data_IF_570129150799
#
_entry.id   IF_570129150799
#
_cell.length_a   1.000
_cell.length_b   1.000
_cell.length_c   1.000
_cell.angle_alpha   90.00
_cell.angle_beta   90.00
_cell.angle_gamma   90.00
#
_symmetry.space_group_name_H-M   'P 1'
#
loop_
_entity.id
_entity.type
_entity.pdbx_description
1 polymer ?
#
# COMPACT_ATOMS: atom_id res chain seq x y z
N UNK A 1 -13.40 -2.35 -10.36
CA UNK A 1 -13.15 -0.54 -10.93
C UNK A 1 -14.29 -0.29 -9.84
N UNK A 2 -14.42 1.23 -9.16
CA UNK A 2 -15.67 2.09 -8.94
C UNK A 2 -16.16 2.81 -10.25
N UNK A 3 -15.40 3.08 -11.18
CA UNK A 3 -15.71 3.75 -12.27
C UNK A 3 -16.99 3.62 -13.63
N UNK A 4 -17.66 4.37 -13.70
CA UNK A 4 -18.46 3.87 -14.69
C UNK A 4 -19.27 4.75 -15.52
N UNK A 5 -19.64 4.60 -16.91
CA UNK A 5 -20.37 5.73 -17.71
C UNK A 5 -21.84 5.72 -17.02
N UNK A 6 -22.43 7.02 -16.51
CA UNK A 6 -23.49 7.46 -16.89
C UNK A 6 -24.20 7.46 -18.16
N UNK A 7 -25.88 7.48 -18.30
CA UNK A 7 -27.14 7.79 -19.00
C UNK A 7 -26.59 8.65 -20.26
N UNK A 8 -25.73 9.74 -19.93
CA UNK A 8 -25.50 10.74 -20.17
C UNK A 8 -23.76 10.64 -21.04
N UNK A 9 -23.37 9.55 -20.65
CA UNK A 9 -22.38 8.95 -21.23
C UNK A 9 -20.75 9.81 -20.69
N UNK A 10 -20.97 10.56 -19.05
CA UNK A 10 -19.98 10.80 -18.48
C UNK A 10 -19.45 10.61 -17.72
N UNK A 11 -18.06 9.69 -17.31
CA UNK A 11 -17.56 9.09 -16.58
C UNK A 11 -18.01 9.40 -14.94
N UNK A 12 -18.36 8.23 -14.13
CA UNK A 12 -18.93 9.20 -12.91
C UNK A 12 -17.91 7.75 -11.82
N UNK A 13 -17.96 8.09 -10.94
CA UNK A 13 -17.19 7.23 -9.56
C UNK A 13 -18.37 7.85 -7.98
N UNK A 14 -18.52 6.29 -7.75
CA UNK A 14 -19.74 6.68 -6.07
C UNK A 14 -20.67 7.44 -6.92
N UNK A 15 -21.60 7.55 -8.30
CA UNK A 15 -22.37 8.25 -7.96
C UNK A 15 -22.38 9.99 -9.12
N UNK A 16 -21.04 10.42 -8.63
CA UNK A 16 -20.97 11.37 -8.79
C UNK A 16 -20.32 11.97 -10.08
N UNK A 17 -20.47 13.18 -10.92
CA UNK A 17 -19.73 13.03 -12.14
C UNK A 17 -18.45 13.80 -12.00
N UNK A 18 -17.29 12.65 -12.34
CA UNK A 18 -16.02 13.24 -12.49
C UNK A 18 -15.53 14.52 -13.13
N UNK A 19 -16.41 15.20 -14.49
CA UNK A 19 -16.15 16.00 -15.22
C UNK A 19 -17.30 16.91 -14.26
N UNK A 20 -17.78 17.23 -13.40
CA UNK A 20 -18.24 18.14 -12.47
C UNK A 20 -17.16 18.57 -11.34
N UNK A 21 -16.62 17.68 -11.17
CA UNK A 21 -15.71 17.39 -9.71
C UNK A 21 -14.74 18.26 -10.89
N UNK A 22 -13.85 17.65 -11.88
CA UNK A 22 -13.09 18.43 -12.25
C UNK A 22 -13.17 19.85 -12.53
N UNK A 23 -14.58 19.86 -12.85
CA UNK A 23 -14.83 21.86 -13.54
C UNK A 23 -14.79 23.17 -11.91
N UNK A 24 -15.72 21.87 -11.06
CA UNK A 24 -15.60 22.80 -10.01
C UNK A 24 -14.16 23.15 -9.07
N UNK A 25 -13.19 21.81 -9.45
CA UNK A 25 -12.07 22.04 -8.14
C UNK A 25 -10.61 22.01 -8.95
N UNK A 26 -11.02 22.00 -10.33
CA UNK A 26 -9.76 22.01 -11.18
C UNK A 26 -8.91 20.46 -11.49
N UNK A 27 -7.88 20.45 -12.03
CA UNK A 27 -7.01 19.52 -12.02
C UNK A 27 -5.44 19.62 -11.99
N UNK A 28 -4.08 18.71 -11.68
CA UNK A 28 -4.61 17.31 -11.44
C UNK A 28 -5.29 17.48 -10.22
N UNK A 29 -6.26 16.34 -10.17
CA UNK A 29 -6.41 15.43 -8.61
C UNK A 29 -6.94 14.64 -8.84
N UNK A 30 -6.53 13.99 -7.32
CA UNK A 30 -6.61 12.59 -6.99
C UNK A 30 -8.47 11.77 -6.23
N UNK A 31 -8.81 11.11 -6.65
CA UNK A 31 -9.91 10.63 -6.48
C UNK A 31 -10.42 9.67 -6.09
N UNK A 32 -10.99 9.40 -4.18
CA UNK A 32 -10.65 8.18 -3.59
C UNK A 32 -12.57 7.46 -4.00
N UNK A 33 -12.71 6.77 -4.13
CA UNK A 33 -14.14 5.91 -3.41
C UNK A 33 -13.80 5.14 -2.49
N UNK A 34 -14.45 5.99 -1.15
CA UNK A 34 -14.64 5.61 0.50
C UNK A 34 -15.17 4.32 0.44
N UNK A 35 -16.12 3.69 -0.62
CA UNK A 35 -17.03 2.79 -0.23
C UNK A 35 -16.08 1.71 -0.70
N UNK A 36 -15.28 1.53 -1.45
CA UNK A 36 -14.31 0.46 -2.07
C UNK A 36 -13.06 0.30 -1.39
N UNK A 37 -12.33 1.66 -0.48
CA UNK A 37 -11.41 1.44 0.53
C UNK A 37 -12.29 0.42 1.50
N UNK A 38 -13.06 0.88 2.14
CA UNK A 38 -13.74 -0.09 2.78
C UNK A 38 -14.31 -1.63 2.40
N UNK A 39 -14.84 -1.93 1.42
CA UNK A 39 -15.08 -2.93 0.69
C UNK A 39 -13.88 -3.71 0.72
N UNK A 40 -12.67 -3.42 0.23
CA UNK A 40 -11.24 -3.96 0.43
C UNK A 40 -10.91 -4.30 2.03
N UNK A 41 -11.04 -3.58 2.81
CA UNK A 41 -10.47 -3.90 4.21
C UNK A 41 -11.66 -4.90 4.88
N UNK A 42 -12.57 -4.63 5.15
CA UNK A 42 -13.76 -5.99 4.88
C UNK A 42 -13.52 -7.46 4.39
N UNK A 43 -13.00 -7.46 2.99
CA UNK A 43 -12.63 -8.79 2.57
C UNK A 43 -11.39 -9.58 3.20
N UNK A 44 -10.48 -8.32 3.50
CA UNK A 44 -9.67 -9.12 4.61
C UNK A 44 -9.94 -9.22 5.94
N UNK A 45 -10.75 -8.78 6.61
CA UNK A 45 -11.37 -9.24 7.94
C UNK A 45 -12.16 -10.76 7.73
N UNK A 46 -13.35 -10.47 6.61
CA UNK A 46 -14.18 -11.61 6.64
C UNK A 46 -13.26 -13.02 6.06
N UNK A 47 -12.43 -12.57 5.10
CA UNK A 47 -11.50 -13.87 4.77
C UNK A 47 -10.79 -14.89 6.17
N UNK A 48 -10.23 -13.56 7.19
CA UNK A 48 -9.68 -14.58 8.14
C UNK A 48 -10.48 -14.63 9.44
N UNK A 49 -11.99 -14.77 9.16
CA UNK A 49 -12.75 -14.43 10.11
C UNK A 49 -13.38 -16.04 9.81
N UNK A 50 -12.95 -16.52 8.82
CA UNK A 50 -13.36 -17.96 7.88
C UNK A 50 -12.50 -18.60 8.23
N UNK A 51 -11.01 -18.37 8.87
CA UNK A 51 -10.21 -19.14 8.83
C UNK A 51 -10.14 -19.73 10.58
N UNK A 52 -10.99 -19.20 11.24
CA UNK A 52 -11.23 -19.20 12.65
C UNK A 52 -9.88 -18.84 13.39
N UNK A 53 -8.71 -18.61 13.01
CA UNK A 53 -7.17 -18.38 13.48
C UNK A 53 -7.60 -16.78 14.03
N UNK A 54 -6.68 -16.36 15.08
CA UNK A 54 -6.70 -14.98 15.69
C UNK A 54 -5.69 -14.13 14.67
N UNK A 55 -5.86 -12.74 14.33
CA UNK A 55 -5.89 -12.01 13.35
C UNK A 55 -5.46 -10.72 13.62
N UNK A 56 -4.22 -10.12 12.95
CA UNK A 56 -4.44 -8.66 12.89
C UNK A 56 -4.08 -8.47 11.28
N UNK A 57 -4.64 -6.80 11.11
CA UNK A 57 -4.49 -6.34 9.65
C UNK A 57 -3.99 -5.07 9.83
N UNK A 58 -2.77 -4.87 9.33
CA UNK A 58 -2.30 -3.27 9.60
C UNK A 58 -2.14 -2.56 8.14
N UNK A 59 -2.86 -1.37 8.37
CA UNK A 59 -2.67 -0.72 6.83
C UNK A 59 -1.67 0.11 6.82
N UNK A 60 -1.02 -0.39 5.49
CA UNK A 60 0.25 0.52 5.38
C UNK A 60 0.52 1.81 4.74
N UNK A 61 0.58 2.45 5.44
CA UNK A 61 0.41 4.19 5.41
C UNK A 61 1.32 4.74 3.91
N UNK A 62 2.40 4.21 3.85
CA UNK A 62 3.13 4.21 2.85
C UNK A 62 2.23 4.18 1.19
N UNK A 63 1.25 3.27 1.45
CA UNK A 63 0.71 3.43 -0.22
C UNK A 63 -0.16 4.30 0.05
N UNK A 64 -0.87 5.16 0.73
CA UNK A 64 -1.03 6.51 0.39
C UNK A 64 -1.88 6.83 2.21
N UNK A 65 -1.53 8.15 2.68
CA UNK A 65 -1.98 8.56 3.98
C UNK A 65 -2.18 10.02 4.19
N UNK A 66 -3.39 9.95 4.64
CA UNK A 66 -3.69 11.44 5.65
C UNK A 66 -5.25 11.47 6.63
N UNK A 67 -4.99 12.35 7.44
CA UNK A 67 -5.93 12.33 8.51
C UNK A 67 -7.36 11.38 7.93
N UNK A 68 -7.90 11.89 6.91
CA UNK A 68 -9.19 11.14 6.86
C UNK A 68 -9.31 9.75 5.89
N UNK A 69 -7.72 9.35 5.75
CA UNK A 69 -7.69 7.78 5.43
C UNK A 69 -6.99 7.01 6.29
N UNK A 70 -6.37 7.58 7.35
CA UNK A 70 -6.19 7.28 9.02
C UNK A 70 -7.46 6.61 9.42
N UNK A 71 -8.51 7.86 9.70
CA UNK A 71 -9.91 7.67 10.29
C UNK A 71 -10.78 6.40 9.94
N UNK A 72 -10.49 5.83 8.56
CA UNK A 72 -11.06 5.44 7.68
C UNK A 72 -10.39 3.49 7.98
N UNK A 73 -9.06 3.67 8.44
CA UNK A 73 -8.49 2.76 8.96
C UNK A 73 -8.79 2.57 10.38
N UNK A 74 -9.32 3.02 11.00
CA UNK A 74 -9.66 2.78 12.61
C UNK A 74 -11.30 2.63 12.67
N UNK A 75 -12.58 3.14 11.73
CA UNK A 75 -13.13 2.91 11.77
C UNK A 75 -13.85 1.62 11.46
N UNK A 76 -12.79 1.10 10.45
CA UNK A 76 -13.25 -0.72 10.21
C UNK A 76 -11.66 -1.41 10.78
N UNK A 77 -11.20 -0.92 11.92
CA UNK A 77 -10.80 -1.57 12.72
C UNK A 77 -9.32 -2.27 12.61
N UNK A 78 -8.77 -1.88 11.58
CA UNK A 78 -7.47 -1.81 11.48
C UNK A 78 -6.37 -1.65 12.53
N UNK A 79 -5.36 -1.79 12.24
CA UNK A 79 -3.81 -1.59 12.81
C UNK A 79 -3.52 -0.44 11.95
N UNK A 80 -2.03 -0.05 11.93
CA UNK A 80 -1.73 0.98 11.06
C UNK A 80 -0.48 0.66 11.34
N UNK A 81 0.18 0.93 10.26
CA UNK A 81 1.76 0.46 9.55
C UNK A 81 2.32 2.08 9.63
N UNK A 82 3.41 2.38 10.10
CA UNK A 82 4.42 3.87 10.14
C UNK A 82 5.66 3.98 9.69
N UNK A 83 6.30 4.23 8.74
CA UNK A 83 7.68 4.38 9.13
C UNK A 83 8.31 5.86 9.29
N UNK A 84 8.06 6.76 9.16
CA UNK A 84 8.11 7.89 9.83
C UNK A 84 7.71 8.12 11.04
N UNK A 85 8.30 9.72 11.48
CA UNK A 85 8.05 11.11 12.21
C UNK A 85 6.44 11.13 11.54
N UNK A 86 6.80 11.74 10.23
CA UNK A 86 5.43 12.29 9.54
C UNK A 86 4.40 11.62 9.71
N UNK A 87 4.84 10.40 9.24
CA UNK A 87 3.32 9.45 9.53
C UNK A 87 2.62 8.91 10.54
N UNK A 88 3.90 8.68 11.76
CA UNK A 88 2.82 8.80 12.99
C UNK A 88 2.60 9.86 13.85
N UNK A 89 2.97 11.18 13.41
CA UNK A 89 2.65 12.42 13.48
C UNK A 89 1.06 12.87 12.58
N UNK A 90 0.60 12.01 11.52
CA UNK A 90 -1.14 12.09 10.56
C UNK A 90 -1.43 11.39 11.38
N UNK A 91 -0.68 9.98 11.54
CA UNK A 91 -2.15 9.10 12.87
C UNK A 91 -2.41 9.59 13.93
N UNK A 92 -1.52 10.68 14.73
CA UNK A 92 -1.75 11.06 15.97
C UNK A 92 -3.23 12.41 16.29
N UNK A 93 -2.62 13.24 15.01
CA UNK A 93 -2.99 14.51 15.03
C UNK A 93 -4.72 13.64 14.24
N UNK A 94 -5.19 12.57 13.28
CA UNK A 94 -6.02 11.53 12.88
C UNK A 94 -6.86 11.10 14.51
N UNK A 95 -5.98 11.41 15.64
CA UNK A 95 -6.48 10.79 17.16
C UNK A 95 -7.06 9.24 17.13
N UNK A 96 -6.09 8.41 15.80
CA UNK A 96 -5.82 7.03 15.80
C UNK A 96 -5.09 6.57 17.33
N UNK A 97 -5.29 5.18 18.10
CA UNK A 97 -4.75 4.65 19.13
C UNK A 97 -3.56 4.11 19.09
N UNK A 98 -2.39 4.76 19.80
CA UNK A 98 -1.23 4.53 19.32
C UNK A 98 -0.89 2.89 19.41
N UNK A 99 -1.40 2.59 20.24
CA UNK A 99 -1.58 0.99 20.85
C UNK A 99 -1.80 0.18 19.60
N UNK A 100 -2.18 0.47 18.91
CA UNK A 100 -2.56 -0.34 17.54
C UNK A 100 -1.77 0.01 15.95
N UNK A 101 -0.32 0.66 16.51
CA UNK A 101 0.57 1.19 15.24
C UNK A 101 1.71 0.51 15.55
N UNK A 102 2.18 0.25 14.58
CA UNK A 102 3.42 -0.56 14.09
C UNK A 102 4.39 0.19 13.57
N UNK A 103 5.48 0.71 14.35
CA UNK A 103 6.23 1.67 13.69
C UNK A 103 7.65 1.07 12.56
N UNK A 104 7.57 0.80 11.26
CA UNK A 104 8.54 0.35 10.62
C UNK A 104 9.79 1.12 10.44
N UNK A 105 10.94 0.76 9.27
CA UNK A 105 11.66 1.38 8.83
C UNK A 105 13.49 0.89 9.14
N UNK A 106 13.71 0.51 8.55
CA UNK A 106 15.79 0.13 8.64
C UNK A 106 16.37 0.94 9.26
N UNK A 107 15.93 2.37 9.11
CA UNK A 107 17.13 3.51 9.85
C UNK A 107 16.14 4.07 10.75
N UNK A 108 15.63 3.97 11.72
CA UNK A 108 15.02 4.78 12.58
C UNK A 108 15.95 5.91 13.45
N UNK A 109 15.86 7.21 13.21
CA UNK A 109 16.81 8.30 13.97
C UNK A 109 16.22 7.99 15.78
N UNK A 110 17.12 8.22 16.71
CA UNK A 110 16.78 8.75 17.57
C UNK A 110 16.17 9.32 18.12
N UNK A 111 15.65 10.21 17.24
CA UNK A 111 13.94 11.10 17.84
C UNK A 111 13.32 10.64 16.98
N UNK A 112 12.83 9.79 16.30
CA UNK A 112 11.85 9.29 15.60
C UNK A 112 11.28 8.19 16.95
N UNK A 113 12.39 7.51 17.43
CA UNK A 113 12.47 6.25 18.70
C UNK A 113 11.62 6.86 19.44
N UNK A 114 12.60 8.07 20.00
CA UNK A 114 11.86 8.87 21.72
C UNK A 114 10.24 9.26 21.00
N UNK A 115 10.15 9.86 19.72
CA UNK A 115 8.56 10.56 19.71
C UNK A 115 7.57 9.18 20.03
N UNK A 116 8.14 8.43 19.03
CA UNK A 116 7.36 6.58 19.22
C UNK A 116 6.70 6.46 20.63
N UNK A 117 8.07 6.66 21.32
CA UNK A 117 7.99 6.05 22.75
C UNK A 117 6.89 7.12 23.64
N UNK A 118 7.32 8.10 23.70
CA UNK A 118 6.44 8.92 24.28
C UNK A 118 5.05 8.75 23.98
N UNK A 119 4.91 8.90 22.61
CA UNK A 119 3.38 8.60 22.19
C UNK A 119 2.83 7.21 22.32
N UNK A 120 3.50 6.41 23.07
CA UNK A 120 2.60 5.05 23.26
C UNK A 120 2.41 3.98 21.96
N UNK A 121 3.34 4.06 20.94
CA UNK A 121 3.38 2.78 20.26
C UNK A 121 3.26 1.84 20.49
N UNK A 122 2.31 0.45 20.04
CA UNK A 122 1.91 -0.62 20.15
C UNK A 122 3.33 -1.70 20.41
N UNK A 123 3.77 -1.26 18.96
CA UNK A 123 5.04 -2.08 18.50
C UNK A 123 6.31 -1.39 17.28
N UNK A 124 7.22 -1.79 18.03
CA UNK A 124 8.22 -1.58 17.00
C UNK A 124 8.72 -2.74 16.30
N UNK A 125 8.80 -2.59 14.80
CA UNK A 125 9.41 -2.98 13.87
C UNK A 125 10.46 -2.95 13.75
N UNK A 126 11.75 -4.15 14.04
CA UNK A 126 12.88 -3.74 14.65
C UNK A 126 13.63 -4.41 13.21
N UNK A 127 14.72 -3.72 12.50
CA UNK A 127 15.39 -4.22 11.42
C UNK A 127 16.94 -4.22 11.57
N UNK A 128 17.49 -3.79 12.77
CA UNK A 128 18.95 -3.90 12.80
C UNK A 128 19.12 -4.15 14.54
N UNK A 129 20.22 -4.50 14.82
CA UNK A 129 20.74 -5.27 16.73
C UNK A 129 21.14 -3.79 16.98
N UNK A 130 21.62 -2.89 16.23
CA UNK A 130 21.53 -1.37 16.97
C UNK A 130 20.36 -0.67 16.97
N UNK A 131 19.35 -0.64 16.64
CA UNK A 131 18.09 -0.50 16.51
C UNK A 131 17.24 -1.22 18.20
N UNK A 132 17.51 -2.10 18.46
CA UNK A 132 17.77 -3.12 19.50
C UNK A 132 17.99 -2.57 20.81
N UNK A 133 19.25 -2.07 20.67
CA UNK A 133 20.11 -1.22 21.84
C UNK A 133 19.62 0.34 22.34
N UNK A 134 19.00 0.94 20.61
CA UNK A 134 18.66 2.64 20.92
C UNK A 134 17.36 2.15 21.69
N UNK A 135 16.38 1.38 21.20
CA UNK A 135 14.86 1.26 21.89
C UNK A 135 15.50 1.20 23.05
N UNK A 136 15.93 0.03 23.71
CA UNK A 136 16.32 -0.59 24.97
C UNK A 136 16.73 1.04 26.16
N UNK A 137 17.61 1.48 25.21
CA UNK A 137 18.59 2.82 25.90
C UNK A 137 17.51 3.81 26.09
N UNK A 138 16.54 4.14 25.59
CA UNK A 138 15.29 5.01 25.79
C UNK A 138 13.99 4.51 26.19
N UNK A 139 13.49 3.20 26.50
CA UNK A 139 11.94 2.49 27.02
C UNK A 139 12.35 3.08 28.29
N UNK A 140 11.73 3.46 29.32
CA UNK A 140 11.11 3.77 30.41
C UNK A 140 9.78 2.51 30.73
N UNK A 141 9.38 1.87 30.15
CA UNK A 141 8.49 1.22 30.32
C UNK A 141 8.53 -0.53 29.18
N UNK A 142 7.94 -1.26 29.63
CA UNK A 142 8.13 -2.61 28.84
C UNK A 142 7.16 -2.12 27.05
N UNK A 143 8.01 -2.29 25.87
CA UNK A 143 7.81 -2.17 24.93
C UNK A 143 7.74 -3.64 23.90
N UNK A 144 7.14 -3.46 23.35
CA UNK A 144 6.66 -4.96 22.49
C UNK A 144 7.57 -4.71 21.16
N UNK A 145 8.07 -5.57 20.46
CA UNK A 145 8.81 -5.58 19.52
C UNK A 145 8.71 -6.65 18.25
N UNK A 146 8.39 -6.44 17.53
CA UNK A 146 8.43 -7.25 16.15
C UNK A 146 9.65 -7.65 15.30
N UNK A 147 10.65 -8.86 15.16
CA UNK A 147 12.02 -8.82 14.57
C UNK A 147 11.86 -8.75 12.99
N UNK A 148 11.79 -7.86 12.21
CA UNK A 148 11.67 -7.92 10.67
C UNK A 148 13.10 -9.50 10.49
N UNK A 149 12.72 -10.21 10.15
CA UNK A 149 13.58 -10.98 9.58
C UNK A 149 13.43 -11.35 7.89
N UNK A 150 14.94 -11.23 7.41
CA UNK A 150 14.88 -11.79 6.11
C UNK A 150 15.48 -13.84 5.79
N UNK A 151 14.63 -14.13 5.39
CA UNK A 151 14.23 -15.45 5.37
C UNK A 151 15.62 -16.21 3.96
N UNK A 152 16.05 -15.48 2.93
CA UNK A 152 16.82 -15.59 2.20
C UNK A 152 16.18 -16.10 1.02
N UNK A 153 14.73 -16.25 0.94
CA UNK A 153 13.57 -16.95 -0.44
C UNK A 153 13.62 -16.07 -0.93
N UNK A 154 14.36 -16.56 -2.65
CA UNK A 154 14.18 -16.01 -3.85
C UNK A 154 12.36 -16.44 -4.15
N UNK A 155 11.74 -14.88 -3.72
CA UNK A 155 10.71 -15.19 -4.94
C UNK A 155 10.93 -15.05 -6.35
N UNK A 156 10.56 -16.05 -6.82
CA UNK A 156 10.97 -16.11 -8.75
C UNK A 156 9.49 -15.19 -9.17
N UNK A 157 9.95 -14.27 -8.89
CA UNK A 157 8.56 -13.03 -9.32
C UNK A 157 9.53 -11.98 -10.39
N UNK A 158 9.79 -11.54 -11.23
CA UNK A 158 10.20 -10.30 -12.03
C UNK A 158 11.18 -9.62 -11.45
N UNK A 159 12.67 -9.80 -11.93
CA UNK A 159 13.72 -8.71 -11.57
C UNK A 159 13.76 -7.58 -10.50
N UNK A 160 12.51 -6.75 -10.71
CA UNK A 160 12.67 -5.43 -9.96
C UNK A 160 11.71 -6.12 -8.45
N UNK A 161 11.63 -6.81 -8.06
CA UNK A 161 10.50 -7.19 -6.99
C UNK A 161 10.73 -7.91 -5.70
N UNK A 162 12.25 -8.52 -5.05
CA UNK A 162 13.43 -8.46 -5.03
C UNK A 162 13.64 -8.58 -3.66
N UNK A 163 12.34 -8.53 -2.74
CA UNK A 163 12.83 -8.09 -1.41
C UNK A 163 13.61 -9.45 -0.21
N UNK A 164 13.14 -10.31 -0.73
CA UNK A 164 13.40 -11.69 -0.47
C UNK A 164 15.42 -12.11 -0.92
N UNK A 165 15.63 -11.50 -1.32
CA UNK A 165 17.12 -11.12 -1.46
C UNK A 165 18.41 -11.07 -0.11
N UNK A 166 19.13 -12.35 0.12
CA UNK A 166 20.37 -12.14 0.57
C UNK A 166 20.83 -10.65 0.92
N UNK A 167 21.02 -9.83 -0.01
CA UNK A 167 21.81 -8.29 -0.32
C UNK A 167 20.39 -7.57 -0.35
N UNK A 168 19.34 -7.53 0.95
CA UNK A 168 18.26 -6.16 0.98
C UNK A 168 19.11 -5.66 2.45
N UNK A 169 18.79 -4.29 2.06
CA UNK A 169 18.94 -3.35 3.37
C UNK A 169 17.72 -3.47 4.25
N UNK A 170 16.76 -4.83 4.09
CA UNK A 170 15.86 -4.90 5.28
C UNK A 170 15.87 -6.52 5.75
N UNK A 171 15.66 -6.66 6.74
CA UNK A 171 15.26 -7.68 7.95
C UNK A 171 16.84 -8.22 7.85
N UNK A 172 16.81 -9.05 9.52
CA UNK A 172 17.61 -10.03 9.91
C UNK A 172 17.68 -11.21 9.25
N UNK A 173 19.06 -11.20 8.56
CA UNK A 173 19.56 -12.45 7.90
C UNK A 173 18.91 -13.67 9.43
N UNK A 174 18.10 -15.02 8.39
CA UNK A 174 17.91 -16.03 9.57
C UNK A 174 19.48 -16.80 9.32
N UNK A 175 19.31 -16.96 7.73
CA UNK A 175 20.35 -17.75 7.21
C UNK A 175 22.07 -17.31 7.88
N UNK A 176 22.12 -16.57 8.29
CA UNK A 176 23.86 -15.43 8.65
C UNK A 176 23.57 -15.87 9.80
N UNK A 177 22.54 -16.05 11.25
CA UNK A 177 22.37 -15.80 12.57
C UNK A 177 22.32 -14.38 13.08
N UNK A 178 22.03 -13.15 12.12
CA UNK A 178 21.30 -11.96 12.80
C UNK A 178 20.04 -12.04 13.18
N UNK A 179 18.74 -12.86 13.21
CA UNK A 179 18.09 -12.93 13.70
C UNK A 179 18.02 -13.73 15.11
N UNK A 180 18.44 -14.64 15.05
CA UNK A 180 18.87 -15.16 16.72
C UNK A 180 19.58 -14.57 17.53
N UNK A 181 20.61 -13.49 17.10
CA UNK A 181 21.09 -12.59 17.77
C UNK A 181 20.18 -11.55 18.34
N UNK A 182 19.50 -10.94 17.54
CA UNK A 182 18.34 -10.39 17.53
C UNK A 182 17.63 -10.66 19.06
N UNK A 183 16.97 -11.92 18.89
CA UNK A 183 15.73 -12.83 19.52
C UNK A 183 16.78 -12.62 20.83
N UNK A 184 17.73 -13.10 21.17
CA UNK A 184 18.94 -13.44 22.19
C UNK A 184 18.87 -11.65 22.87
N UNK A 185 19.53 -10.84 22.04
CA UNK A 185 19.16 -9.35 22.38
C UNK A 185 18.29 -8.46 22.63
N UNK A 186 17.05 -9.12 22.05
CA UNK A 186 15.56 -8.64 23.08
C UNK A 186 15.29 -9.01 24.06
N UNK A 187 15.07 -11.33 24.20
CA UNK A 187 15.36 -11.44 25.99
C UNK A 187 16.04 -11.15 27.07
N UNK A 188 17.60 -11.06 26.56
CA UNK A 188 18.39 -10.09 27.81
C UNK A 188 17.82 -8.53 27.78
N UNK A 189 16.91 -8.07 27.25
CA UNK A 189 16.72 -6.51 27.66
C UNK A 189 15.52 -6.85 29.04
N UNK A 190 15.39 -6.03 29.71
CA UNK A 190 14.65 -5.82 31.00
C UNK A 190 13.13 -4.69 30.32
N UNK A 191 13.63 -4.23 29.17
CA UNK A 191 12.20 -3.33 28.48
C UNK A 191 11.84 -3.90 27.68
N UNK A 192 12.37 -4.52 26.69
CA UNK A 192 12.22 -5.46 25.42
C UNK A 192 11.24 -6.63 25.46
N UNK A 193 9.97 -6.59 24.93
CA UNK A 193 9.13 -7.78 24.96
C UNK A 193 9.10 -8.43 23.35
N UNK A 194 9.69 -9.69 23.16
CA UNK A 194 9.69 -9.79 21.72
C UNK A 194 8.05 -10.26 21.19
N UNK A 195 7.35 -9.78 20.43
CA UNK A 195 6.11 -9.84 20.45
C UNK A 195 5.94 -11.07 18.90
N UNK A 196 6.66 -10.93 18.44
CA UNK A 196 6.61 -11.64 17.62
C UNK A 196 8.07 -11.30 16.13
N UNK A 197 7.68 -12.43 14.81
CA UNK A 197 8.30 -12.22 13.70
C UNK A 197 7.53 -11.30 12.61
N UNK A 198 8.33 -10.80 12.04
CA UNK A 198 7.82 -10.34 10.58
C UNK A 198 8.67 -10.52 9.11
N UNK A 199 8.24 -10.60 8.52
CA UNK A 199 8.83 -10.90 7.22
C UNK A 199 7.92 -10.32 5.57
N UNK A 200 8.81 -9.90 4.83
CA UNK A 200 7.82 -9.72 3.62
C UNK A 200 8.43 -9.82 2.29
N UNK A 201 7.52 -10.53 1.71
CA UNK A 201 8.45 -11.73 0.58
C UNK A 201 8.24 -10.90 -0.87
N UNK A 202 7.70 -9.48 -0.86
CA UNK A 202 7.78 -8.81 -2.07
C UNK A 202 6.63 -7.61 -2.51
N UNK A 203 6.38 -7.47 -3.76
CA UNK A 203 5.16 -6.44 -3.99
C UNK A 203 4.62 -6.61 -5.27
N UNK A 204 3.55 -6.66 -5.66
CA UNK A 204 2.51 -7.09 -6.63
C UNK A 204 2.59 -8.50 -6.83
N UNK A 205 2.19 -9.51 -5.80
CA UNK A 205 2.40 -10.68 -5.80
C UNK A 205 0.69 -11.49 -5.84
N UNK A 206 0.90 -11.79 -6.62
CA UNK A 206 -0.38 -12.65 -7.23
C UNK A 206 -1.11 -14.03 -7.04
N UNK A 207 -0.02 -14.85 -6.43
CA UNK A 207 -0.08 -15.95 -5.67
C UNK A 207 -0.11 -16.20 -4.02
N UNK A 208 0.23 -17.23 -3.69
CA UNK A 208 -0.15 -17.74 -2.27
C UNK A 208 1.51 -18.60 -1.85
N UNK A 209 2.17 -18.68 -2.87
CA UNK A 209 3.61 -19.85 -2.80
C UNK A 209 4.78 -19.27 -2.03
N UNK A 210 5.06 -18.06 -2.55
CA UNK A 210 6.08 -17.06 -1.97
C UNK A 210 6.01 -16.71 -0.51
N UNK A 211 4.54 -16.76 0.36
CA UNK A 211 4.12 -16.33 1.33
C UNK A 211 4.12 -17.26 2.36
N UNK A 212 3.57 -18.69 1.65
CA UNK A 212 3.25 -20.25 2.21
C UNK A 212 4.64 -20.63 2.71
N UNK A 213 5.46 -20.36 1.27
CA UNK A 213 6.98 -21.07 1.77
C UNK A 213 7.67 -20.24 3.33
N UNK A 214 8.10 -18.79 2.69
CA UNK A 214 8.60 -18.17 3.80
C UNK A 214 7.95 -18.31 5.55
N UNK A 215 6.84 -18.79 5.26
CA UNK A 215 5.97 -18.52 6.43
C UNK A 215 6.32 -20.45 6.98
N UNK A 216 6.81 -21.40 6.56
CA UNK A 216 6.98 -22.63 6.93
C UNK A 216 8.55 -22.53 7.21
N UNK A 217 9.08 -21.76 6.10
CA UNK A 217 10.94 -21.52 6.63
C UNK A 217 11.01 -20.77 8.17
N UNK A 218 10.55 -19.80 8.20
CA UNK A 218 10.33 -19.13 10.36
C UNK A 218 9.77 -19.76 10.54
N UNK A 219 8.90 -20.66 10.54
CA UNK A 219 7.92 -21.69 11.63
C UNK A 219 9.12 -22.65 12.00
N UNK A 220 9.90 -23.07 11.08
CA UNK A 220 10.75 -24.38 10.87
C UNK A 220 11.66 -23.69 12.22
N UNK A 221 12.39 -22.21 11.85
CA UNK A 221 13.48 -21.88 12.55
C UNK A 221 13.30 -21.41 13.58
N UNK A 222 12.29 -21.06 14.02
CA UNK A 222 11.41 -20.64 15.44
C UNK A 222 11.42 -22.23 16.07
N UNK A 223 10.95 -23.05 15.10
CA UNK A 223 10.88 -24.45 16.25
C UNK A 223 12.19 -24.61 16.56
N UNK A 224 13.03 -24.87 15.40
CA UNK A 224 14.57 -25.30 16.03
C UNK A 224 15.48 -24.78 17.23
N UNK A 225 14.62 -23.02 17.16
CA UNK A 225 15.82 -22.33 18.17
C UNK A 225 14.86 -22.48 19.41
N UNK A 226 13.41 -23.33 19.21
CA UNK A 226 13.17 -23.35 21.08
C UNK A 226 12.33 -21.69 20.71
N UNK A 227 12.21 -21.12 20.22
CA UNK A 227 11.53 -19.50 20.22
C UNK A 227 9.63 -19.46 19.82
N UNK A 228 9.16 -19.01 21.03
CA UNK A 228 7.61 -19.21 20.75
C UNK A 228 6.85 -17.92 21.21
N UNK A 229 6.48 -17.13 19.61
CA UNK A 229 6.32 -15.66 19.68
C UNK A 229 4.89 -15.73 19.62
N UNK A 230 3.95 -14.74 20.27
CA UNK A 230 2.27 -14.51 19.94
C UNK A 230 1.57 -14.21 18.49
N UNK A 231 3.01 -13.65 17.77
CA UNK A 231 2.69 -13.13 16.26
C UNK A 231 3.41 -13.20 14.99
N UNK A 232 2.72 -14.11 14.48
CA UNK A 232 3.59 -14.02 13.14
C UNK A 232 3.15 -13.49 11.61
N UNK A 233 4.00 -11.90 11.51
CA UNK A 233 3.18 -11.26 10.48
C UNK A 233 4.56 -11.57 9.34
N UNK A 234 3.55 -11.74 8.15
CA UNK A 234 3.35 -11.83 6.74
C UNK A 234 3.83 -10.84 6.30
N UNK A 235 3.64 -9.59 6.04
CA UNK A 235 3.87 -8.38 5.79
C UNK A 235 2.86 -8.18 4.71
N UNK A 236 3.37 -7.51 3.71
CA UNK A 236 2.11 -7.54 2.38
C UNK A 236 2.21 -7.78 1.47
N UNK A 237 2.36 -6.80 -0.17
CA UNK A 237 2.67 -7.26 -1.23
C UNK A 237 1.35 -7.85 -2.08
N UNK A 238 0.36 -8.18 -1.50
CA UNK A 238 -1.05 -8.42 -2.30
C UNK A 238 -1.12 -7.93 -3.45
N UNK A 239 -1.44 -8.25 -4.98
CA UNK A 239 -1.23 -7.42 -5.75
C UNK A 239 -2.49 -7.35 -6.65
N UNK A 240 -2.76 -6.09 -7.12
CA UNK A 240 -4.05 -5.49 -7.73
C UNK A 240 -4.04 -5.55 -9.18
N UNK A 241 -4.89 -4.91 -10.08
CA UNK A 241 -4.89 -4.90 -11.33
C UNK A 241 -4.83 -3.23 -11.89
N UNK A 242 -3.90 -2.87 -12.67
CA UNK A 242 -3.40 -1.82 -13.32
C UNK A 242 -3.99 -1.98 -14.82
N UNK A 243 -4.12 -2.94 -15.90
CA UNK A 243 -4.56 -2.63 -17.19
C UNK A 243 -5.00 -4.19 -17.36
N UNK A 244 -6.04 -3.85 -18.54
CA UNK A 244 -6.69 -5.41 -18.66
C UNK A 244 -5.53 -6.55 -18.98
N UNK A 245 -5.92 -7.98 -18.28
CA UNK A 245 -5.02 -9.13 -18.39
C UNK A 245 -4.05 -8.98 -17.09
N UNK A 246 -3.85 -8.19 -16.33
CA UNK A 246 -3.44 -8.37 -14.91
C UNK A 246 -4.21 -8.94 -14.11
N UNK A 247 -3.49 -10.11 -13.23
CA UNK A 247 -4.34 -10.69 -12.33
C UNK A 247 -4.19 -10.15 -10.67
N UNK A 248 -5.04 -10.07 -9.53
CA UNK A 248 -5.14 -9.33 -8.62
C UNK A 248 -4.92 -10.32 -7.51
N UNK A 249 -4.33 -10.53 -6.50
CA UNK A 249 -4.41 -11.94 -5.45
C UNK A 249 -6.12 -11.99 -5.19
N UNK A 250 -5.74 -13.19 -4.69
CA UNK A 250 -7.21 -13.81 -4.82
C UNK A 250 -7.40 -13.61 -3.17
N UNK A 251 -8.36 -12.90 -2.67
CA UNK A 251 -7.92 -12.31 -1.14
C UNK A 251 -8.70 -13.31 -0.37
N UNK A 252 -10.08 -14.05 -0.80
CA UNK A 252 -10.85 -14.95 -0.27
C UNK A 252 -9.60 -16.33 0.27
N UNK A 253 -9.95 -16.62 -0.97
CA UNK A 253 -9.13 -17.72 -1.55
C UNK A 253 -7.59 -18.16 -0.88
N UNK A 254 -7.05 -17.13 -1.13
CA UNK A 254 -5.18 -16.90 -0.90
C UNK A 254 -5.24 -16.71 0.90
N UNK A 255 -6.15 -16.19 1.30
CA UNK A 255 -5.77 -15.52 2.82
C UNK A 255 -6.56 -17.47 3.35
N UNK A 256 -7.13 -18.27 2.85
CA UNK A 256 -7.70 -19.65 3.24
C UNK A 256 -6.57 -20.40 3.02
N UNK A 257 -5.85 -20.23 1.96
CA UNK A 257 -4.73 -20.77 1.27
C UNK A 257 -3.21 -20.85 2.56
N UNK A 258 -3.40 -19.55 2.99
CA UNK A 258 -2.12 -19.22 3.39
C UNK A 258 -2.64 -19.62 4.92
N UNK A 259 -3.52 -19.38 5.44
CA UNK A 259 -3.71 -19.76 6.99
C UNK A 259 -3.73 -21.55 6.87
N UNK A 260 -4.63 -22.08 6.15
CA UNK A 260 -4.30 -23.63 6.42
C UNK A 260 -2.66 -24.26 6.03
N UNK A 261 -2.04 -23.31 5.32
CA UNK A 261 -0.83 -23.74 5.19
C UNK A 261 -0.18 -23.98 6.80
N UNK A 262 0.03 -22.48 7.19
CA UNK A 262 0.09 -22.39 8.62
C UNK A 262 -0.16 -23.33 9.95
N UNK A 263 -1.55 -23.49 9.77
CA UNK A 263 -1.93 -24.65 11.41
C UNK A 263 -1.48 -25.93 10.88
N UNK A 264 -0.69 -26.71 9.54
CA UNK A 264 -0.55 -27.84 9.05
C UNK A 264 0.83 -27.74 9.08
N UNK A 265 1.69 -27.33 8.91
CA UNK A 265 2.91 -26.70 9.36
C UNK A 265 2.95 -26.58 10.90
N UNK A 266 2.49 -25.77 11.71
CA UNK A 266 2.13 -25.50 13.06
C UNK A 266 2.66 -26.90 13.54
N UNK A 267 1.10 -27.75 13.25
CA UNK A 267 1.07 -29.48 13.78
C UNK A 267 1.72 -30.11 13.97
N UNK A 268 2.44 -30.33 12.40
CA UNK A 268 3.53 -31.13 12.16
C UNK A 268 4.58 -31.15 13.10
N UNK A 269 5.37 -29.43 13.42
CA UNK A 269 6.06 -29.55 14.43
C UNK A 269 5.99 -29.43 16.00
N UNK A 270 4.49 -29.35 16.15
CA UNK A 270 4.16 -29.48 17.58
C UNK A 270 4.31 -27.93 18.17
N UNK A 271 4.00 -26.91 16.85
CA UNK A 271 4.20 -26.01 17.82
C UNK A 271 3.14 -24.76 17.49
N UNK A 272 2.66 -23.94 18.46
CA UNK A 272 1.46 -23.34 18.87
C UNK A 272 1.05 -22.74 17.83
N UNK A 273 0.41 -22.22 17.41
CA UNK A 273 -0.49 -21.38 16.19
C UNK A 273 -0.47 -19.96 16.83
N UNK A 274 0.44 -19.30 15.85
CA UNK A 274 0.51 -17.35 16.36
C UNK A 274 -0.85 -16.91 15.32
N UNK A 275 -1.09 -15.61 16.29
CA UNK A 275 -1.75 -14.47 15.97
C UNK A 275 -0.97 -14.52 14.64
N UNK A 276 -1.77 -14.21 13.47
CA UNK A 276 -1.52 -14.11 11.66
C UNK A 276 -1.75 -12.82 11.45
N UNK A 277 -0.14 -11.98 11.21
CA UNK A 277 -0.60 -10.56 10.76
C UNK A 277 -0.11 -10.43 9.42
N UNK A 278 -1.03 -9.30 8.74
CA UNK A 278 -0.71 -8.81 7.19
C UNK A 278 -0.51 -7.40 7.31
N UNK A 279 -0.36 -6.90 6.33
CA UNK A 279 0.18 -5.60 6.03
C UNK A 279 -0.79 -4.75 4.63
N UNK A 280 -1.08 -4.68 4.08
CA UNK A 280 -2.21 -5.04 2.59
C UNK A 280 -2.59 -3.31 3.01
N UNK A 281 -1.68 -2.77 1.73
CA UNK A 281 -1.92 -1.27 1.66
C UNK A 281 -1.84 -1.03 0.42
N UNK A 282 -1.10 -1.08 -1.18
CA UNK A 282 -2.15 -1.39 -2.63
C UNK A 282 -3.13 -1.81 -2.52
N UNK A 283 -3.72 -3.04 -2.45
CA UNK A 283 -4.58 -3.87 -2.06
C UNK A 283 -5.75 -3.41 -1.71
N UNK A 284 -5.52 -1.77 -0.58
CA UNK A 284 -6.71 -1.65 -0.42
C UNK A 284 -7.25 -0.08 -0.96
N UNK A 285 -6.09 0.33 -1.19
CA UNK A 285 -6.33 2.08 -1.26
C UNK A 285 -5.92 1.93 -3.53
N UNK A 286 -5.33 0.93 -4.13
CA UNK A 286 -4.60 0.96 -5.06
C UNK A 286 -5.49 1.19 -6.33
N UNK A 287 -7.06 0.75 -6.66
CA UNK A 287 -8.07 0.21 -7.23
C UNK A 287 -9.18 1.36 -6.70
N UNK A 288 -9.29 1.53 -5.65
CA UNK A 288 -10.02 2.51 -5.12
C UNK A 288 -9.90 4.06 -5.80
N UNK A 289 -8.74 4.29 -6.04
CA UNK A 289 -7.98 5.69 -6.61
C UNK A 289 -7.94 6.14 -8.37
N UNK A 290 -7.94 7.19 -8.25
CA UNK A 290 -8.23 7.60 -9.76
C UNK A 290 -7.37 8.96 -9.14
N UNK A 291 -7.00 9.60 -11.10
CA UNK A 291 -5.96 11.05 -10.65
C UNK A 291 -6.65 11.51 -11.80
N UNK A 292 -7.35 12.83 -11.68
CA UNK A 292 -8.08 13.25 -13.22
C UNK A 292 -6.97 14.68 -13.73
N UNK A 293 -6.77 14.62 -14.86
CA UNK A 293 -6.28 15.36 -15.74
C UNK A 293 -7.04 16.09 -16.66
N UNK A 294 -6.35 17.21 -16.72
CA UNK A 294 -6.99 18.30 -18.07
C UNK A 294 -6.06 18.03 -19.45
N UNK A 295 -6.35 17.70 -20.41
CA UNK A 295 -5.88 17.54 -22.04
C UNK A 295 -5.71 18.91 -22.16
N UNK A 296 -4.21 19.15 -22.43
CA UNK A 296 -3.38 20.52 -22.67
C UNK A 296 -3.35 20.00 -24.48
N UNK A 297 -1.93 20.31 -24.65
CA UNK A 297 -1.77 20.21 -26.25
C UNK A 297 -1.52 18.93 -26.60
N UNK A 298 -2.27 18.91 -27.72
CA UNK A 298 -1.82 17.04 -28.66
C UNK A 298 -1.14 17.82 -29.46
N UNK A 299 0.21 16.97 -29.81
CA UNK A 299 1.31 17.07 -30.73
C UNK A 299 0.91 15.68 -31.56
N UNK A 300 0.63 15.62 -33.09
CA UNK A 300 0.86 14.62 -33.76
C UNK A 300 1.85 14.54 -34.94
N UNK A 301 2.63 13.75 -35.20
CA UNK A 301 4.08 13.78 -35.58
C UNK A 301 3.35 12.67 -36.46
N UNK A 302 3.50 13.08 -37.77
CA UNK A 302 2.89 11.93 -39.06
C UNK A 302 3.99 10.90 -39.01
N UNK A 303 3.55 10.03 -38.70
CA UNK A 303 4.15 8.70 -38.70
C UNK A 303 5.07 7.49 -37.88
N UNK A 304 5.04 8.70 -36.62
CA UNK A 304 6.29 8.57 -35.59
C UNK A 304 5.12 8.52 -34.16
N UNK A 305 4.42 9.19 -33.68
CA UNK A 305 3.80 9.66 -32.93
C UNK A 305 2.72 10.24 -31.93
N UNK A 306 2.10 10.32 -31.65
CA UNK A 306 0.79 11.25 -30.92
C UNK A 306 1.14 11.26 -29.54
N UNK A 307 1.25 12.56 -29.16
CA UNK A 307 1.36 13.10 -28.00
C UNK A 307 0.19 14.07 -27.27
N UNK A 308 -0.36 13.46 -26.27
CA UNK A 308 -1.51 14.00 -25.85
C UNK A 308 -0.76 14.65 -24.02
N UNK A 309 -0.62 15.69 -24.17
CA UNK A 309 -0.15 16.30 -22.83
C UNK A 309 -1.35 16.42 -22.01
N UNK A 310 -1.08 16.12 -20.63
CA UNK A 310 -1.73 16.77 -19.48
C UNK A 310 -1.36 17.78 -18.70
N UNK A 311 -2.02 18.29 -17.57
CA UNK A 311 -1.83 19.44 -16.96
C UNK A 311 -1.01 18.98 -15.33
N UNK A 312 -1.02 17.59 -15.41
CA UNK A 312 -0.35 16.95 -13.91
C UNK A 312 1.01 16.61 -14.70
N UNK A 313 1.70 15.21 -14.53
CA UNK A 313 3.08 14.40 -14.58
C UNK A 313 3.63 14.01 -13.63
N UNK A 314 5.07 13.65 -14.00
CA UNK A 314 5.72 12.70 -13.24
C UNK A 314 5.83 13.23 -11.48
N UNK A 315 5.43 14.40 -11.03
CA UNK A 315 5.52 15.04 -10.02
C UNK A 315 4.71 14.53 -9.25
N UNK A 316 3.61 14.06 -9.93
CA UNK A 316 2.31 13.47 -9.14
C UNK A 316 2.08 11.70 -9.81
N UNK A 317 3.10 11.48 -10.85
CA UNK A 317 2.86 9.97 -11.27
C UNK A 317 4.13 9.92 -11.88
N UNK A 318 5.00 9.48 -10.65
CA UNK A 318 6.59 8.68 -10.80
C UNK A 318 6.25 7.39 -11.27
N UNK A 319 5.63 7.13 -11.06
CA UNK A 319 6.01 4.98 -11.25
C UNK A 319 5.75 4.44 -12.20
N UNK A 320 5.65 5.28 -13.43
CA UNK A 320 5.70 4.88 -14.77
C UNK A 320 7.20 5.51 -15.51
N UNK A 321 8.14 6.42 -14.97
CA UNK A 321 9.25 7.07 -15.14
C UNK A 321 10.35 5.73 -13.93
N UNK A 322 10.23 5.38 -13.20
CA UNK A 322 10.20 4.49 -11.94
C UNK A 322 10.78 3.22 -12.25
N UNK A 323 9.73 2.75 -12.54
CA UNK A 323 9.34 1.34 -12.63
C UNK A 323 9.27 1.01 -13.61
N UNK A 324 8.61 1.37 -15.01
CA UNK A 324 8.18 1.22 -16.13
C UNK A 324 6.39 1.28 -16.31
N UNK A 325 5.80 1.20 -14.84
CA UNK A 325 4.65 0.52 -14.73
C UNK A 325 3.45 1.43 -15.88
N UNK A 326 2.29 0.42 -15.80
CA UNK A 326 1.61 0.46 -17.09
C UNK A 326 0.50 0.58 -16.11
N UNK A 327 -0.40 1.98 -16.64
CA UNK A 327 -1.71 2.08 -15.96
C UNK A 327 -3.19 2.31 -17.12
N UNK A 328 -3.85 2.45 -17.26
CA UNK A 328 -5.19 2.72 -18.52
C UNK A 328 -5.69 4.37 -17.85
N UNK A 329 -5.76 5.02 -19.33
CA UNK A 329 -6.86 6.34 -19.30
C UNK A 329 -8.41 6.04 -19.61
N UNK A 330 -9.13 6.68 -19.29
CA UNK A 330 -10.36 6.86 -19.91
C UNK A 330 -10.65 8.28 -20.38
N UNK A 331 -11.51 8.53 -21.45
CA UNK A 331 -12.11 9.77 -21.30
C UNK A 331 -13.03 10.34 -20.44
N UNK A 332 -13.38 11.39 -19.83
CA UNK A 332 -13.97 11.49 -18.29
C UNK A 332 -15.14 11.87 -19.16
N UNK A 333 -15.47 12.89 -20.36
CA UNK A 333 -16.19 13.90 -20.86
C UNK A 333 -17.74 13.16 -21.38
N UNK A 334 -17.41 11.90 -22.03
CA UNK A 334 -17.99 11.74 -22.92
C UNK A 334 -17.61 10.04 -23.28
N UNK A 335 -18.56 8.98 -23.27
CA UNK A 335 -18.43 7.34 -23.52
C UNK A 335 -18.09 6.94 -24.84
N UNK A 336 -16.75 6.95 -25.72
CA UNK A 336 -16.40 6.55 -26.97
C UNK A 336 -15.36 6.02 -27.27
N UNK A 337 -15.72 4.83 -28.21
CA UNK A 337 -14.67 4.02 -28.53
C UNK A 337 -12.93 4.47 -28.28
N UNK A 338 -12.26 3.71 -28.10
CA UNK A 338 -11.12 4.22 -28.00
C UNK A 338 -10.01 3.05 -29.32
N UNK A 339 -9.62 3.83 -30.32
CA UNK A 339 -9.59 3.76 -31.50
C UNK A 339 -8.42 3.87 -32.24
N UNK A 340 -7.50 4.78 -30.93
CA UNK A 340 -6.10 5.30 -31.39
C UNK A 340 -5.46 5.24 -30.57
N UNK A 341 -4.07 4.81 -30.32
CA UNK A 341 -3.19 4.50 -29.80
C UNK A 341 -2.28 5.67 -29.63
N UNK A 342 -1.62 6.29 -28.44
CA UNK A 342 -0.78 7.39 -28.03
C UNK A 342 -0.23 7.47 -27.09
N UNK A 343 0.59 8.03 -27.00
CA UNK A 343 1.91 8.96 -25.50
C UNK A 343 0.62 9.66 -24.88
N UNK A 344 0.39 9.44 -23.98
CA UNK A 344 0.13 10.50 -22.70
C UNK A 344 1.28 10.99 -22.34
N UNK A 345 1.64 12.31 -22.06
CA UNK A 345 2.63 12.82 -21.89
C UNK A 345 2.48 14.07 -20.51
N UNK A 346 3.21 14.30 -19.84
CA UNK A 346 3.19 15.38 -18.53
C UNK A 346 3.52 16.31 -19.00
N UNK A 347 3.54 17.44 -18.54
CA UNK A 347 3.70 19.24 -18.80
C UNK A 347 4.93 19.88 -18.00
N UNK A 348 6.36 18.54 -17.29
CA UNK A 348 6.90 18.80 -17.03
C UNK A 348 8.26 18.75 -17.80
N UNK A 349 9.67 19.68 -17.38
CA UNK A 349 10.41 19.99 -18.30
C UNK A 349 11.89 18.72 -18.07
N UNK A 350 11.50 17.72 -18.26
CA UNK A 350 11.88 16.31 -18.55
C UNK A 350 11.34 15.36 -19.38
N UNK A 351 12.34 14.86 -19.74
CA UNK A 351 11.94 14.00 -21.26
C UNK A 351 11.16 12.34 -21.04
N UNK A 352 11.81 11.81 -19.82
CA UNK A 352 11.10 10.87 -19.07
C UNK A 352 9.88 11.22 -18.32
N UNK A 353 9.09 12.25 -18.69
CA UNK A 353 7.66 12.62 -18.02
C UNK A 353 6.76 11.88 -19.06
N UNK A 354 6.49 10.93 -18.83
CA UNK A 354 5.41 9.97 -19.73
C UNK A 354 4.78 9.28 -18.59
N UNK A 355 3.30 9.21 -18.85
CA UNK A 355 2.62 8.93 -18.12
C UNK A 355 1.86 7.47 -18.50
N UNK A 356 1.62 7.48 -19.79
CA UNK A 356 1.49 6.11 -20.24
C UNK A 356 1.78 6.09 -21.90
N UNK A 357 2.76 5.07 -22.26
CA UNK A 357 3.33 4.96 -23.38
C UNK A 357 2.19 4.69 -24.61
N UNK A 358 1.72 3.93 -24.62
CA UNK A 358 0.75 3.19 -25.51
C UNK A 358 -0.85 3.27 -25.01
N UNK A 359 -1.22 4.28 -24.66
CA UNK A 359 -2.53 4.38 -24.07
C UNK A 359 -3.95 4.27 -25.34
N UNK A 360 -4.67 3.51 -25.56
CA UNK A 360 -5.99 3.59 -26.40
C UNK A 360 -7.08 4.90 -25.62
N UNK A 361 -6.83 5.81 -26.57
CA UNK A 361 -7.74 6.90 -26.36
C UNK A 361 -8.47 7.10 -27.70
N UNK A 362 -9.72 7.42 -27.57
CA UNK A 362 -10.85 7.99 -29.02
C UNK A 362 -9.83 9.36 -29.86
N UNK A 363 -9.80 8.93 -30.65
CA UNK A 363 -9.28 9.92 -31.67
C UNK A 363 -10.17 11.13 -31.88
N UNK A 364 -10.94 11.47 -31.50
CA UNK A 364 -11.76 12.76 -30.64
C UNK A 364 -11.59 13.51 -29.55
N UNK A 365 -10.40 13.06 -28.68
CA UNK A 365 -9.78 13.70 -27.81
C UNK A 365 -9.01 14.81 -28.34
N UNK A 366 -9.39 15.91 -27.80
CA UNK A 366 -9.41 17.32 -27.31
C UNK A 366 -8.46 18.11 -26.66
N UNK A 367 -8.41 19.16 -26.61
CA UNK A 367 -8.02 20.33 -25.43
C UNK A 367 -9.22 20.72 -24.99
N UNK A 368 -8.88 20.99 -23.33
CA UNK A 368 -10.10 20.90 -22.55
C UNK A 368 -10.84 19.51 -22.34
N UNK A 369 -10.76 18.22 -22.80
CA UNK A 369 -11.25 17.41 -22.15
C UNK A 369 -10.42 16.93 -20.81
N UNK A 370 -11.15 15.96 -20.31
CA UNK A 370 -10.69 15.15 -19.31
C UNK A 370 -10.20 13.54 -19.13
N UNK A 371 -9.01 13.24 -18.67
CA UNK A 371 -8.78 12.01 -18.43
C UNK A 371 -8.67 11.50 -17.40
N UNK A 372 -9.20 10.35 -16.82
CA UNK A 372 -9.22 9.73 -15.47
C UNK A 372 -8.11 8.39 -15.66
N UNK A 373 -6.77 9.05 -14.89
CA UNK A 373 -5.92 7.67 -15.18
C UNK A 373 -6.13 6.59 -14.09
N UNK A 374 -6.48 5.12 -14.32
CA UNK A 374 -7.41 4.43 -12.94
C UNK A 374 -5.89 3.61 -12.35
N UNK A 375 -6.38 3.32 -11.23
CA UNK A 375 -5.84 2.35 -10.28
C UNK A 375 -4.02 3.41 -9.67
N UNK A 376 -4.19 4.33 -9.31
CA UNK A 376 -3.56 5.27 -9.19
C UNK A 376 -3.77 5.86 -7.43
N UNK A 377 -4.63 4.99 -6.87
CA UNK A 377 -4.61 5.04 -5.27
C UNK A 377 -3.44 4.83 -4.64
N UNK A 378 -2.49 4.30 -4.84
CA UNK A 378 -1.35 3.65 -3.82
C UNK A 378 0.25 4.32 -4.67
N UNK A 379 0.65 4.86 -4.13
CA UNK A 379 2.14 5.23 -4.11
C UNK A 379 2.28 6.16 -5.45
N UNK A 380 1.37 7.20 -5.27
CA UNK A 380 0.81 8.50 -6.80
C UNK A 380 1.03 9.65 -5.44
N UNK A 381 0.03 9.56 -4.69
CA UNK A 381 0.53 11.33 -3.62
C UNK A 381 1.42 11.10 -2.89
N UNK A 382 1.66 9.74 -2.26
CA UNK A 382 2.69 9.21 -0.86
C UNK A 382 4.25 9.70 -2.03
N UNK A 383 4.64 9.42 -2.72
CA UNK A 383 5.78 9.58 -3.72
C UNK A 383 5.67 11.09 -4.41
N UNK A 384 4.24 11.90 -4.44
CA UNK A 384 4.47 13.06 -5.25
C UNK A 384 5.57 13.98 -4.90
N UNK A 385 6.40 14.78 -5.75
CA UNK A 385 7.04 15.86 -5.60
C UNK A 385 6.70 17.08 -6.24
N UNK A 386 7.75 18.02 -5.83
CA UNK A 386 7.61 19.89 -6.04
C UNK A 386 8.35 20.07 -7.28
N UNK A 387 8.29 18.75 -8.01
CA UNK A 387 9.68 18.84 -9.53
C UNK A 387 8.99 20.35 -10.23
N UNK A 388 9.63 21.14 -10.80
CA UNK A 388 9.51 22.24 -11.87
C UNK A 388 8.21 22.91 -10.39
N UNK A 389 8.39 22.66 -9.38
CA UNK A 389 7.23 24.23 -8.26
C UNK A 389 5.90 23.77 -8.42
N UNK A 390 5.59 22.20 -9.19
CA UNK A 390 4.37 21.93 -8.81
C UNK A 390 3.80 21.26 -7.73
N UNK A 391 2.56 21.76 -7.61
CA UNK A 391 1.70 21.48 -6.29
C UNK A 391 1.70 20.04 -6.33
N UNK A 392 1.70 19.28 -5.03
CA UNK A 392 0.46 18.38 -4.78
C UNK A 392 -0.88 18.37 -5.17
N UNK A 393 -1.47 17.12 -6.15
CA UNK A 393 -2.73 17.44 -6.04
C UNK A 393 -3.44 17.24 -5.17
N UNK A 394 -4.61 18.23 -4.51
CA UNK A 394 -5.83 17.54 -3.72
C UNK A 394 -6.07 16.50 -3.94
N UNK A 395 -6.19 15.91 -2.84
CA UNK A 395 -7.35 14.70 -2.51
C UNK A 395 -9.14 14.85 -2.09
N UNK A 396 -9.71 14.15 -3.03
CA UNK A 396 -10.95 14.17 -2.83
C UNK A 396 -11.78 12.17 -2.18
N UNK A 397 -12.38 12.25 -1.05
CA UNK A 397 -13.06 11.04 -0.81
C UNK A 397 -14.32 11.29 -1.48
N UNK A 398 -14.62 10.36 -2.56
CA UNK A 398 -16.38 10.27 -2.80
C UNK A 398 -17.42 8.65 -1.93
N UNK A 399 -18.29 9.18 -1.46
CA UNK A 399 -19.35 8.02 -1.02
C UNK A 399 -20.63 8.28 -1.58
N UNK A 400 -20.90 6.96 -2.20
CA UNK A 400 -22.12 6.87 -2.39
C UNK A 400 -23.39 7.44 -1.61
N UNK A 401 -24.23 8.12 -2.57
CA UNK A 401 -25.34 8.70 -1.94
C UNK A 401 -26.34 7.80 -1.20
N UNK A 402 -26.13 6.81 -1.58
CA UNK A 402 -27.41 5.47 -1.14
C UNK A 402 -27.28 4.89 0.07
N UNK A 403 -26.26 5.55 1.31
CA UNK A 403 -25.59 5.24 2.69
C UNK A 403 -26.07 6.75 3.20
N UNK A 404 -26.59 7.48 2.85
CA UNK A 404 -26.87 8.81 3.24
C UNK A 404 -28.31 8.89 4.46
N UNK A 405 -28.92 7.88 4.22
CA UNK A 405 -30.43 7.87 4.96
C UNK A 405 -29.52 7.56 6.48
N UNK A 406 -29.36 8.56 7.14
CA UNK A 406 -29.38 8.45 9.01
C UNK A 406 -27.80 8.80 9.14
N UNK A 407 -27.31 10.38 8.46
CA UNK A 407 -26.35 11.56 9.36
C UNK A 407 -26.43 12.72 8.66
N UNK A 408 -26.14 13.63 9.46
CA UNK A 408 -26.37 14.79 9.27
C UNK A 408 -25.39 15.37 8.50
N UNK A 409 -24.68 15.39 7.16
CA UNK A 409 -23.40 16.58 7.04
C UNK A 409 -23.36 17.82 7.31
N UNK A 410 -22.08 17.76 7.96
CA UNK A 410 -21.56 18.96 8.36
C UNK A 410 -20.43 19.28 7.51
N UNK A 411 -20.51 20.24 6.64
CA UNK A 411 -19.56 20.88 6.06
C UNK A 411 -17.79 20.80 6.96
#
# INVERSE_FOLDING_TARGET
MSVKYNDYGELTMAGTSLKTLAQSFGTPTIVYDEDEIRNQMRRFHNAFQKSGLKYNISYASKAFTCIQMVKLVQEENLQLDVVSEGELYTALEAKFDPSRIHFHGNNKTKREIQYALESGVGYFVIDSLEEIELIDRYASDRVNVVIRVNPGVEAHTHEFIQTGQEDSKFGLSIRHGLAIQAVEKVEASKHLHLKGIHFHVGSQIEGTEAMIETAKIVLNWLNEHHIQVELLNLGGGFGIKYVEGDVSFPIEEGIAEITDAIKSESEKLNYDVPEIGIEPGRSIVGEAGITLYEVGTIKDIPEVNKYVSIDGGMSDHIRTALYGAKYQALLVNRHEKADETVTIAGKLCESGDIIIRDAMLPSSVKRGDYLAILSTGAYHYSMASNYNQMQKPPVFFLRSEERRVGKECRL
#
